data_IF_940740668056
#
_entry.id   IF_940740668056
#
_cell.length_a   1.000
_cell.length_b   1.000
_cell.length_c   1.000
_cell.angle_alpha   90.00
_cell.angle_beta   90.00
_cell.angle_gamma   90.00
#
_symmetry.space_group_name_H-M   'P 1'
#
loop_
_entity.id
_entity.type
_entity.pdbx_description
1 polymer ?
#
# COMPACT_ATOMS: atom_id res chain seq x y z
N UNK A 1 -9.73 8.65 -6.31
CA UNK A 1 -8.93 8.70 -7.38
C UNK A 1 -10.17 8.51 -8.80
N UNK A 2 -9.64 9.41 -9.93
CA UNK A 2 -10.73 9.68 -10.47
C UNK A 2 -10.53 8.27 -11.48
N UNK A 3 -12.16 8.47 -12.31
CA UNK A 3 -12.52 7.30 -12.75
C UNK A 3 -11.68 6.92 -14.14
N UNK A 4 -11.02 7.90 -14.81
CA UNK A 4 -10.33 7.70 -16.32
C UNK A 4 -9.00 6.29 -15.55
N UNK A 5 -8.16 6.79 -15.16
CA UNK A 5 -7.18 6.12 -14.41
C UNK A 5 -6.99 4.69 -14.08
N UNK A 6 -7.86 4.55 -13.82
CA UNK A 6 -8.34 2.55 -13.64
C UNK A 6 -7.79 1.88 -14.72
N UNK A 7 -6.98 1.37 -13.80
CA UNK A 7 -6.44 0.26 -14.93
C UNK A 7 -4.96 0.86 -15.82
N UNK A 8 -4.06 2.07 -15.55
CA UNK A 8 -3.24 2.48 -16.32
C UNK A 8 -2.02 2.07 -15.47
N UNK A 9 -1.53 1.95 -13.89
CA UNK A 9 -0.55 1.78 -13.49
C UNK A 9 0.28 2.44 -13.21
N UNK A 10 -0.75 3.91 -13.00
CA UNK A 10 0.44 4.89 -12.62
C UNK A 10 -0.28 5.09 -10.99
N UNK A 11 -1.13 4.94 -10.72
CA UNK A 11 -1.74 4.84 -9.39
C UNK A 11 -0.29 3.70 -8.19
N UNK A 12 0.22 2.87 -9.04
CA UNK A 12 0.96 1.79 -8.33
C UNK A 12 2.52 2.60 -8.52
N UNK A 13 2.51 3.12 -9.91
CA UNK A 13 3.54 3.59 -10.27
C UNK A 13 4.38 4.76 -9.02
N UNK A 14 2.98 5.72 -9.03
CA UNK A 14 3.07 7.27 -7.79
C UNK A 14 3.53 6.46 -6.56
N UNK A 15 2.84 5.60 -6.09
CA UNK A 15 2.40 5.11 -4.75
C UNK A 15 4.25 4.70 -4.65
N UNK A 16 4.77 3.90 -5.60
CA UNK A 16 5.99 3.13 -5.54
C UNK A 16 7.06 4.51 -5.26
N UNK A 17 7.45 5.38 -5.86
CA UNK A 17 7.91 6.12 -5.99
C UNK A 17 7.94 7.37 -4.38
N UNK A 18 6.56 7.59 -4.22
CA UNK A 18 6.33 8.34 -2.92
C UNK A 18 7.35 7.50 -1.87
N UNK A 19 7.22 6.38 -1.98
CA UNK A 19 7.95 5.24 -1.01
C UNK A 19 9.21 5.35 -1.16
N UNK A 20 10.03 5.22 -2.59
CA UNK A 20 11.28 5.44 -2.79
C UNK A 20 11.73 6.61 -2.12
N UNK A 21 10.94 7.95 -1.99
CA UNK A 21 11.59 8.72 -1.89
C UNK A 21 11.82 9.11 -0.04
N UNK A 22 11.46 7.97 0.43
CA UNK A 22 11.24 8.32 2.15
C UNK A 22 11.88 6.84 2.67
N UNK A 23 12.97 6.46 3.35
CA UNK A 23 13.12 5.12 3.84
C UNK A 23 12.76 4.79 5.49
N UNK A 24 11.45 5.29 5.87
CA UNK A 24 11.07 4.93 6.93
C UNK A 24 10.25 4.22 6.82
N UNK A 25 9.84 3.47 8.09
CA UNK A 25 8.65 2.44 8.30
C UNK A 25 7.17 3.12 7.87
N UNK A 26 6.48 2.31 6.45
CA UNK A 26 5.22 2.53 5.88
C UNK A 26 4.05 2.19 6.71
N UNK A 27 2.71 2.80 6.53
CA UNK A 27 1.42 2.50 6.61
C UNK A 27 0.77 2.70 6.15
N UNK A 28 0.27 1.81 5.42
CA UNK A 28 -0.97 2.40 4.40
C UNK A 28 -2.36 2.16 5.10
N UNK A 29 -3.50 3.04 5.69
CA UNK A 29 -4.37 3.10 5.72
C UNK A 29 -5.76 2.79 4.83
N UNK A 30 -6.47 1.82 4.79
CA UNK A 30 -7.36 1.94 4.00
C UNK A 30 -8.61 1.25 4.59
N UNK A 31 -9.46 1.79 4.23
CA UNK A 31 -10.78 1.80 4.62
C UNK A 31 -11.94 0.74 4.18
N UNK A 32 -12.51 -0.71 4.85
CA UNK A 32 -12.60 -1.72 4.30
C UNK A 32 -13.99 -1.50 3.06
N UNK A 33 -14.92 -0.24 3.85
CA UNK A 33 -16.09 -0.07 3.28
C UNK A 33 -15.55 1.00 1.49
N UNK A 34 -14.82 0.73 1.53
CA UNK A 34 -14.20 1.77 -0.17
C UNK A 34 -13.46 0.14 -0.52
N UNK A 35 -14.24 -0.66 -1.11
CA UNK A 35 -14.53 -2.09 -1.45
C UNK A 35 -13.33 -1.92 -2.72
N UNK A 36 -13.42 -1.51 -3.80
CA UNK A 36 -12.27 -1.31 -4.55
C UNK A 36 -10.83 -0.70 -4.45
N UNK A 37 -10.42 -0.66 -3.25
CA UNK A 37 -9.53 0.49 -2.90
C UNK A 37 -8.65 -0.37 -1.96
N UNK A 38 -9.29 -1.65 -1.56
CA UNK A 38 -8.55 -2.84 -0.49
C UNK A 38 -7.84 -3.98 -1.53
N UNK A 39 -8.07 -4.49 -2.66
CA UNK A 39 -7.62 -5.02 -3.16
C UNK A 39 -6.76 -4.61 -4.14
N UNK A 40 -7.13 -3.32 -4.75
CA UNK A 40 -6.20 -2.05 -4.76
C UNK A 40 -4.68 -1.62 -3.80
N UNK A 41 -4.49 -1.51 -3.27
CA UNK A 41 -3.72 -1.05 -2.36
C UNK A 41 -3.02 -2.78 -1.50
N UNK A 42 -3.55 -3.38 -1.70
CA UNK A 42 -3.22 -4.70 -1.19
C UNK A 42 -1.88 -5.48 -1.99
N UNK A 43 -2.53 -5.49 -3.57
CA UNK A 43 -1.61 -5.13 -4.84
C UNK A 43 -0.32 -4.40 -5.10
N UNK A 44 -0.66 -3.33 -4.57
CA UNK A 44 -0.04 -2.39 -4.94
C UNK A 44 1.33 -2.57 -3.56
N UNK A 45 1.04 -2.71 -2.66
CA UNK A 45 1.72 -2.97 -0.99
C UNK A 45 2.69 -3.48 -1.32
N UNK A 46 1.83 -5.57 -1.62
CA UNK A 46 2.97 -6.70 -1.83
C UNK A 46 3.64 -6.66 -3.20
N UNK A 47 3.01 -5.72 -4.27
CA UNK A 47 4.05 -5.65 -5.55
C UNK A 47 5.43 -4.58 -5.17
N UNK A 48 5.46 -4.21 -4.48
CA UNK A 48 6.21 -2.78 -3.74
C UNK A 48 7.34 -3.55 -2.72
N UNK A 49 6.83 -4.32 -1.64
CA UNK A 49 7.85 -5.12 -0.92
C UNK A 49 8.07 -6.66 -1.43
N UNK A 50 7.99 -7.32 -2.47
CA UNK A 50 7.75 -8.49 -2.77
C UNK A 50 7.34 -9.11 -1.90
N UNK A 51 6.27 -9.06 -0.88
CA UNK A 51 5.21 -10.01 -0.76
C UNK A 51 5.44 -9.52 0.96
N UNK A 52 6.72 -8.59 1.31
CA UNK A 52 7.31 -8.69 2.74
C UNK A 52 6.28 -7.66 3.55
N UNK A 53 5.01 -7.48 3.08
CA UNK A 53 4.46 -6.96 3.70
C UNK A 53 3.45 -7.60 4.97
N UNK A 54 3.06 -6.97 6.09
CA UNK A 54 2.30 -7.27 7.12
C UNK A 54 0.78 -6.10 6.96
N UNK A 55 -0.44 -7.27 7.09
CA UNK A 55 -1.67 -6.86 6.97
C UNK A 55 -2.43 -6.94 8.27
N UNK A 56 -2.85 -6.03 8.97
CA UNK A 56 -3.86 -6.14 9.97
C UNK A 56 -5.00 -5.33 9.55
N UNK A 57 -6.10 -6.22 10.58
CA UNK A 57 -7.30 -5.60 10.61
C UNK A 57 -7.63 -5.28 11.25
N UNK A 58 -8.30 -3.46 11.62
CA UNK A 58 -8.35 -2.34 12.67
C UNK A 58 -9.77 -2.29 12.83
N UNK A 59 -10.37 -2.54 14.21
CA UNK A 59 -11.85 -1.71 14.41
C UNK A 59 -11.41 -0.30 14.84
N UNK A 60 -12.07 0.53 14.53
CA UNK A 60 -12.09 2.01 14.97
C UNK A 60 -13.12 2.59 14.93
N UNK A 61 -14.23 3.14 16.08
CA UNK A 61 -15.60 3.37 15.84
C UNK A 61 -16.41 3.03 14.65
N UNK A 62 -16.52 1.62 15.41
CA UNK A 62 -17.36 0.91 14.49
C UNK A 62 -16.93 0.28 12.97
N UNK A 63 -15.87 1.02 12.94
CA UNK A 63 -15.50 1.02 11.16
C UNK A 63 -14.53 0.07 11.18
N UNK A 64 -14.22 -0.86 9.98
CA UNK A 64 -13.01 -1.91 9.75
C UNK A 64 -11.70 -1.04 8.90
N UNK A 65 -10.66 -1.34 8.98
CA UNK A 65 -9.65 -0.64 8.32
C UNK A 65 -8.31 -1.98 8.42
N UNK A 66 -8.20 -1.70 6.91
CA UNK A 66 -6.95 -2.73 6.26
C UNK A 66 -5.76 -1.83 6.76
N UNK A 67 -5.13 -1.95 7.62
CA UNK A 67 -3.90 -1.54 7.90
C UNK A 67 -2.14 -2.32 6.75
N UNK A 68 -1.90 -2.07 6.04
CA UNK A 68 -0.84 -2.59 5.41
C UNK A 68 0.74 -1.79 5.96
N UNK A 69 1.86 -2.70 6.83
CA UNK A 69 2.72 -2.41 7.33
C UNK A 69 4.33 -2.80 6.78
N UNK A 70 4.93 -2.03 6.35
CA UNK A 70 6.53 -2.68 5.22
C UNK A 70 7.24 -1.77 5.62
N UNK A 71 8.40 -2.27 6.16
CA UNK A 71 9.49 -1.69 5.98
C UNK A 71 10.32 -1.08 4.27
N UNK A 72 11.02 -0.04 4.51
CA UNK A 72 11.93 0.27 3.07
C UNK A 72 13.07 -0.46 3.25
N UNK A 73 13.68 -0.25 4.53
CA UNK A 73 14.78 -0.64 5.04
C UNK A 73 15.74 -1.74 4.31
N UNK A 74 14.80 -2.98 3.85
CA UNK A 74 15.14 -4.00 3.46
C UNK A 74 15.49 -4.54 1.65
N UNK A 75 15.36 -3.33 1.62
CA UNK A 75 15.72 -3.35 -0.05
C UNK A 75 17.34 -2.79 -0.39
N UNK A 76 18.11 -4.31 0.16
CA UNK A 76 19.71 -4.37 -0.06
C UNK A 76 20.10 -4.00 -1.34
N UNK A 77 20.83 -2.81 -1.11
CA UNK A 77 21.47 -1.83 -2.07
C UNK A 77 22.07 -3.42 -2.79
N UNK A 78 21.95 -3.46 -3.38
CA UNK A 78 22.60 -4.36 -4.67
C UNK A 78 23.94 -3.78 -5.42
N UNK A 79 25.00 -4.23 -5.10
CA UNK A 79 25.99 -3.59 -6.02
C UNK A 79 26.47 -3.34 -7.26
#
# INVERSE_FOLDING_TARGET
MVRRHRRSGVGQAFAAHVWDLYRSPWVVRVFQGNLPAVPFWRGAVARYTDGSSREEVREVNGRKWSYFLFDRSNKGITP
#
